data_IF_056757849198
#
_entry.id   IF_056757849198
#
_cell.length_a   1.000
_cell.length_b   1.000
_cell.length_c   1.000
_cell.angle_alpha   90.00
_cell.angle_beta   90.00
_cell.angle_gamma   90.00
#
_symmetry.space_group_name_H-M   'P 1'
#
loop_
_entity.id
_entity.type
_entity.pdbx_description
1 polymer ?
#
# COMPACT_ATOMS: atom_id res chain seq x y z
N UNK A 1 -11.33 4.64 -9.27
CA UNK A 1 -10.17 3.56 -9.64
C UNK A 1 -10.48 2.28 -8.46
N UNK A 2 -10.39 2.36 -7.37
CA UNK A 2 -10.57 1.29 -6.55
C UNK A 2 -12.04 0.25 -7.28
N UNK A 3 -13.58 1.52 -7.33
CA UNK A 3 -14.19 0.81 -7.58
C UNK A 3 -14.72 0.27 -9.48
N UNK A 4 -13.46 0.95 -9.65
CA UNK A 4 -13.49 0.24 -11.34
C UNK A 4 -12.41 -1.05 -11.50
N UNK A 5 -12.10 -1.58 -10.11
CA UNK A 5 -11.39 -2.47 -10.15
C UNK A 5 -9.56 -2.37 -10.52
N UNK A 6 -9.41 -1.44 -10.70
CA UNK A 6 -8.02 -1.09 -10.70
C UNK A 6 -7.02 -1.72 -9.76
N UNK A 7 -7.45 -1.26 -8.25
CA UNK A 7 -6.81 -1.97 -6.79
C UNK A 7 -7.81 -2.96 -6.32
N UNK A 8 -7.28 -3.26 -5.34
CA UNK A 8 -8.24 -3.33 -3.78
C UNK A 8 -8.45 -2.36 -3.22
N UNK A 9 -10.03 -2.37 -3.13
CA UNK A 9 -10.44 -1.65 -1.92
C UNK A 9 -9.77 -1.44 -0.53
N UNK A 10 -9.42 -2.54 -0.57
CA UNK A 10 -9.01 -2.96 0.84
C UNK A 10 -7.30 -1.58 1.28
N UNK A 11 -6.82 -1.66 0.02
CA UNK A 11 -5.72 -0.92 0.00
C UNK A 11 -6.07 0.78 0.23
N UNK A 12 -7.16 0.95 -0.21
CA UNK A 12 -7.33 2.31 -0.36
C UNK A 12 -8.05 2.89 0.71
N UNK A 13 -8.60 2.15 1.81
CA UNK A 13 -9.21 2.05 2.74
C UNK A 13 -8.15 2.35 3.82
N UNK A 14 -7.17 1.04 3.80
CA UNK A 14 -5.68 1.24 4.22
C UNK A 14 -5.33 2.36 4.55
N UNK A 15 -4.48 2.72 3.68
CA UNK A 15 -4.08 4.53 3.04
C UNK A 15 -5.10 5.34 3.66
N UNK A 16 -6.04 5.26 3.70
CA UNK A 16 -7.00 6.25 4.02
C UNK A 16 -7.16 6.47 6.07
N UNK A 17 -7.24 5.23 6.58
CA UNK A 17 -6.94 4.96 8.00
C UNK A 17 -5.41 5.19 8.22
N UNK A 18 -4.40 5.22 7.64
CA UNK A 18 -3.02 5.32 7.94
C UNK A 18 -3.05 6.92 7.42
N UNK A 19 -2.98 7.43 6.35
CA UNK A 19 -3.09 8.85 6.60
C UNK A 19 -3.81 9.72 7.65
N UNK A 20 -5.26 9.35 8.26
CA UNK A 20 -5.81 9.56 9.33
C UNK A 20 -4.74 9.54 10.67
N UNK A 21 -4.42 7.89 10.80
CA UNK A 21 -3.63 7.81 12.39
C UNK A 21 -2.02 9.02 11.83
N UNK A 22 -1.78 8.77 11.23
CA UNK A 22 -0.25 9.50 11.00
C UNK A 22 -0.60 11.22 11.44
N UNK A 23 -1.37 11.62 11.04
CA UNK A 23 -2.47 13.02 11.39
C UNK A 23 -2.55 13.27 12.71
N UNK A 24 -2.99 11.77 13.53
CA UNK A 24 -3.23 12.46 15.28
C UNK A 24 -2.06 11.28 15.81
N UNK A 25 -0.51 11.65 15.95
CA UNK A 25 0.72 11.04 15.71
C UNK A 25 0.46 10.69 17.67
N UNK A 26 0.07 11.11 18.34
CA UNK A 26 -0.31 10.98 19.46
C UNK A 26 -0.50 9.23 19.76
N UNK A 27 -1.22 8.68 19.08
CA UNK A 27 -1.88 7.42 19.53
C UNK A 27 -0.94 6.59 18.61
N UNK A 28 0.29 6.87 18.51
CA UNK A 28 1.50 5.95 18.26
C UNK A 28 1.88 4.93 19.60
N UNK A 29 0.81 3.86 19.54
CA UNK A 29 1.07 2.73 20.63
C UNK A 29 2.48 2.21 20.44
N UNK A 30 3.02 2.46 21.35
CA UNK A 30 4.89 1.87 21.16
C UNK A 30 4.50 0.73 20.82
N UNK A 31 3.80 -0.65 21.41
CA UNK A 31 3.51 -1.46 20.90
C UNK A 31 2.36 -2.11 19.60
N UNK A 32 2.54 -0.74 19.21
CA UNK A 32 1.63 -1.55 17.40
C UNK A 32 2.77 -1.15 16.23
N UNK A 33 3.90 -1.96 16.16
CA UNK A 33 5.27 -2.10 15.33
C UNK A 33 4.32 -3.09 14.00
N UNK A 34 4.09 -4.27 14.24
CA UNK A 34 3.78 -5.01 13.40
C UNK A 34 2.77 -4.53 12.65
N UNK A 35 1.55 -4.00 13.09
CA UNK A 35 0.46 -3.27 12.32
C UNK A 35 0.27 -2.31 11.52
N UNK A 36 1.38 -1.79 12.01
CA UNK A 36 2.17 0.03 11.19
C UNK A 36 2.95 -0.78 10.21
N UNK A 37 3.84 -1.81 9.69
CA UNK A 37 4.35 -2.64 8.94
C UNK A 37 3.83 -3.11 8.23
N UNK A 38 2.51 -3.67 8.31
CA UNK A 38 1.52 -3.68 7.66
C UNK A 38 0.75 -2.83 6.88
N UNK A 39 0.35 -1.91 7.25
CA UNK A 39 -0.29 -0.57 7.05
C UNK A 39 0.55 0.33 6.02
N UNK A 40 2.04 0.41 6.40
CA UNK A 40 3.04 0.71 5.49
C UNK A 40 3.12 -0.30 4.32
N UNK A 41 3.23 -1.59 4.00
CA UNK A 41 3.72 -2.09 3.24
C UNK A 41 1.81 -1.69 2.08
N UNK A 42 0.83 -2.12 2.88
CA UNK A 42 -0.15 -1.61 1.55
C UNK A 42 -0.63 -1.00 1.40
N UNK A 43 -0.11 0.78 2.01
CA UNK A 43 0.39 1.87 1.55
C UNK A 43 1.40 1.96 0.05
N UNK A 44 2.91 1.33 0.27
CA UNK A 44 3.75 1.08 -0.69
C UNK A 44 2.86 0.38 -2.12
N UNK A 45 2.26 -0.97 -1.36
CA UNK A 45 1.84 -1.79 -2.84
C UNK A 45 0.76 -0.50 -3.49
N UNK A 46 -0.10 -0.17 -3.44
CA UNK A 46 -1.21 1.03 -3.41
C UNK A 46 -0.29 1.98 -4.82
N UNK A 47 0.62 2.53 -3.88
CA UNK A 47 1.35 4.00 -4.55
C UNK A 47 2.20 3.28 -5.53
N UNK A 48 2.44 1.96 -5.91
CA UNK A 48 2.96 1.42 -7.07
C UNK A 48 2.20 1.09 -8.04
N UNK A 49 1.26 0.68 -7.80
CA UNK A 49 -0.31 0.68 -8.85
C UNK A 49 -1.10 1.81 -9.33
N UNK A 50 -1.10 2.95 -8.48
CA UNK A 50 -1.14 4.35 -9.19
C UNK A 50 -0.44 4.63 -9.80
N UNK A 51 1.26 4.69 -9.95
CA UNK A 51 2.46 5.41 -9.94
C UNK A 51 2.08 4.21 -11.83
N UNK A 52 1.64 3.32 -11.89
CA UNK A 52 1.82 2.34 -13.31
C UNK A 52 0.57 2.96 -13.73
N UNK A 53 -0.47 3.17 -13.19
CA UNK A 53 -1.67 4.00 -14.19
C UNK A 53 -1.41 5.64 -14.82
N UNK A 54 -0.67 6.22 -13.87
CA UNK A 54 -0.68 7.33 -14.21
C UNK A 54 0.30 7.67 -15.12
N UNK A 55 1.77 6.96 -14.52
CA UNK A 55 2.65 7.51 -15.41
C UNK A 55 3.21 6.02 -15.99
N UNK A 56 2.66 5.39 -16.53
CA UNK A 56 2.90 3.73 -16.73
C UNK A 56 4.18 3.29 -16.67
N UNK A 57 4.69 3.40 -15.44
CA UNK A 57 5.86 2.62 -14.79
C UNK A 57 5.69 0.81 -14.93
N UNK A 58 7.03 0.89 -15.74
CA UNK A 58 7.37 -0.24 -16.17
C UNK A 58 8.41 -1.34 -14.82
N UNK A 59 8.79 -0.79 -13.88
CA UNK A 59 10.04 -1.17 -13.23
C UNK A 59 9.71 -2.69 -12.39
N UNK A 60 10.28 -2.94 -11.60
CA UNK A 60 10.25 -4.05 -10.14
C UNK A 60 9.49 -3.74 -9.39
N UNK A 61 8.36 -4.59 -8.81
CA UNK A 61 8.29 -3.27 -7.29
C UNK A 61 7.67 -5.44 -6.78
N UNK A 62 7.17 -5.06 -5.41
CA UNK A 62 7.20 -6.37 -4.71
C UNK A 62 5.45 -5.76 -4.31
N UNK A 63 4.57 -6.69 -4.33
CA UNK A 63 3.40 -7.76 -3.37
C UNK A 63 3.80 -7.07 -2.25
N UNK A 64 3.79 -5.76 -1.85
CA UNK A 64 4.24 -5.83 0.02
C UNK A 64 3.13 -6.25 0.98
N UNK A 65 1.88 -6.19 0.65
CA UNK A 65 0.58 -6.81 1.41
C UNK A 65 0.43 -8.73 1.16
N UNK A 66 1.44 -8.88 0.43
CA UNK A 66 1.12 -10.73 0.14
C UNK A 66 2.55 -11.02 1.09
N UNK A 67 2.70 -11.39 2.12
CA UNK A 67 3.79 -12.33 2.29
C UNK A 67 4.48 -13.48 1.67
N UNK A 68 5.55 -13.49 1.65
CA UNK A 68 6.42 -13.98 0.60
C UNK A 68 6.48 -14.23 -0.99
N UNK A 69 5.37 -12.55 -1.31
CA UNK A 69 5.60 -12.97 -2.64
C UNK A 69 7.04 -12.05 -3.26
N UNK A 70 7.63 -12.61 -4.54
CA UNK A 70 8.72 -12.77 -4.65
C UNK A 70 8.40 -10.98 -5.80
N UNK A 71 9.93 -10.30 -6.13
CA UNK A 71 10.15 -9.14 -6.85
C UNK A 71 9.30 -9.68 -8.00
N UNK A 72 8.42 -8.94 -8.65
CA UNK A 72 7.85 -8.92 -10.63
C UNK A 72 7.99 -7.86 -10.91
N UNK A 73 8.05 -8.00 -12.13
CA UNK A 73 7.90 -6.75 -13.03
C UNK A 73 6.47 -6.22 -12.66
N UNK A 74 6.11 -5.07 -12.69
CA UNK A 74 4.66 -4.52 -12.49
C UNK A 74 4.34 -4.67 -14.00
N UNK A 75 4.71 -4.93 -15.12
CA UNK A 75 4.29 -5.45 -16.65
C UNK A 75 4.90 -6.90 -16.85
N UNK A 76 3.41 -7.72 -16.20
CA UNK A 76 3.09 -8.71 -16.95
C UNK A 76 1.18 -8.70 -16.71
#
# INVERSE_FOLDING_TARGET
MAKKGFFPEELATTWYKARNRSAHAKHFKEHSWQENVKNYNSCLTLFYMLLCYHIEYKGKFVHHHLPGEPLKNLTE
#
